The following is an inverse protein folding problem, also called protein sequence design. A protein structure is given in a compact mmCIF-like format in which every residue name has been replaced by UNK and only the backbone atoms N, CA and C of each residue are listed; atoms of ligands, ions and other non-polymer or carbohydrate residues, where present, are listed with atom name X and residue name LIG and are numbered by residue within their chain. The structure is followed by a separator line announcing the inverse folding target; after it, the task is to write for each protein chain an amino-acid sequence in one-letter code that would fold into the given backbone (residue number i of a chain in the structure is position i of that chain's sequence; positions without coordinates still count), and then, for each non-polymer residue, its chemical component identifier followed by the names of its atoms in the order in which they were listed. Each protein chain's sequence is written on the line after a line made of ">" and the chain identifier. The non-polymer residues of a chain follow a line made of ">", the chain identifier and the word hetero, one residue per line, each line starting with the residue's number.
data_IF_382450608369
#
_entry.id   IF_382450608369
#
_cell.length_a   1.000
_cell.length_b   1.000
_cell.length_c   1.000
_cell.angle_alpha   90.00
_cell.angle_beta   90.00
_cell.angle_gamma   90.00
#
_symmetry.space_group_name_H-M   'P 1'
#
loop_
_entity.id
_entity.type
_entity.pdbx_description
1 polymer ?
#
# COMPACT_ATOMS: atom_id res chain seq x y z
N UNK A 1 -11.69 -20.62 -26.19
CA UNK A 1 -10.80 -20.46 -24.89
C UNK A 1 -11.39 -19.91 -23.93
N UNK A 2 -11.85 -20.05 -23.02
CA UNK A 2 -12.60 -19.88 -21.65
C UNK A 2 -11.76 -18.56 -21.29
N UNK A 3 -11.91 -17.13 -20.89
CA UNK A 3 -11.49 -16.61 -20.02
C UNK A 3 -12.23 -16.71 -18.81
N UNK A 4 -11.38 -16.86 -18.08
CA UNK A 4 -11.67 -16.88 -16.61
C UNK A 4 -11.25 -15.58 -16.15
N UNK A 5 -12.13 -14.86 -16.38
CA UNK A 5 -12.98 -13.40 -15.34
C UNK A 5 -12.53 -13.81 -13.96
N UNK A 6 -11.22 -14.00 -13.03
CA UNK A 6 -10.88 -13.86 -12.04
C UNK A 6 -11.48 -12.79 -11.15
N UNK A 7 -12.12 -12.85 -10.39
CA UNK A 7 -12.17 -11.63 -9.31
C UNK A 7 -10.96 -11.16 -8.84
N UNK A 8 -10.34 -9.84 -8.74
CA UNK A 8 -9.50 -9.48 -7.72
C UNK A 8 -9.41 -7.99 -7.41
N UNK A 9 -9.04 -7.98 -5.46
CA UNK A 9 -8.90 -6.55 -5.13
C UNK A 9 -7.74 -6.51 -5.17
N UNK A 10 -8.11 -4.90 -5.33
CA UNK A 10 -6.90 -4.08 -5.47
C UNK A 10 -7.15 -2.99 -4.32
N UNK A 11 -5.54 -3.01 -3.38
CA UNK A 11 -5.46 -2.24 -2.58
C UNK A 11 -4.56 -0.92 -3.25
N UNK A 12 -4.32 0.31 -2.87
CA UNK A 12 -4.11 1.20 -3.07
C UNK A 12 -3.95 1.86 -1.71
N UNK A 13 -2.47 1.69 -1.46
CA UNK A 13 -1.86 2.60 -0.23
C UNK A 13 -1.09 3.68 -0.40
N UNK A 14 -0.99 4.98 0.16
CA UNK A 14 -0.66 5.93 -0.36
C UNK A 14 -0.02 7.20 0.93
N UNK A 15 0.94 7.48 1.13
CA UNK A 15 2.08 8.18 2.07
C UNK A 15 1.34 9.53 2.40
N UNK A 16 0.65 9.96 3.35
CA UNK A 16 -0.11 11.10 3.68
C UNK A 16 0.73 12.26 3.94
N UNK A 17 0.84 13.48 3.33
CA UNK A 17 1.87 14.38 3.43
C UNK A 17 3.67 14.43 3.26
N UNK A 18 3.90 12.99 2.21
CA UNK A 18 4.64 13.02 1.80
C UNK A 18 5.48 13.93 1.09
N UNK A 19 5.10 15.12 0.35
CA UNK A 19 6.04 16.03 -0.04
C UNK A 19 5.92 17.20 0.93
N UNK A 20 5.82 17.11 2.29
CA UNK A 20 5.92 18.34 3.36
C UNK A 20 7.36 17.26 4.24
N UNK A 21 7.13 15.83 4.45
CA UNK A 21 8.08 15.43 4.78
C UNK A 21 9.72 15.14 3.83
N UNK A 22 8.78 14.96 2.87
CA UNK A 22 10.54 15.13 2.14
C UNK A 22 11.24 16.39 1.90
N UNK A 23 10.26 17.34 2.08
CA UNK A 23 10.70 18.83 1.81
C UNK A 23 11.86 19.35 2.96
N UNK A 24 11.74 18.80 4.66
CA UNK A 24 12.73 18.54 5.41
C UNK A 24 13.47 18.22 5.33
N UNK A 25 13.18 16.69 5.25
CA UNK A 25 14.65 15.65 5.05
C UNK A 25 14.54 14.37 4.29
N UNK A 26 14.59 14.35 2.71
CA UNK A 26 14.10 13.77 1.87
C UNK A 26 14.97 11.79 2.10
N UNK A 27 16.27 12.24 2.40
CA UNK A 27 16.30 10.69 2.72
C UNK A 27 16.46 10.00 3.85
N UNK A 28 16.13 11.01 4.97
CA UNK A 28 15.93 10.51 6.08
C UNK A 28 13.98 9.49 6.36
N UNK A 29 13.20 10.67 5.73
CA UNK A 29 12.19 10.22 5.28
C UNK A 29 11.77 8.75 3.80
N UNK A 30 12.84 8.52 3.30
CA UNK A 30 12.73 7.47 2.41
C UNK A 30 13.27 6.45 3.04
N UNK A 31 14.17 6.23 4.11
CA UNK A 31 14.85 5.18 4.66
C UNK A 31 13.79 4.93 5.85
N UNK A 32 12.98 5.81 6.38
CA UNK A 32 12.00 5.43 7.11
C UNK A 32 10.90 4.85 6.54
N UNK A 33 10.31 4.97 4.86
CA UNK A 33 9.32 4.89 4.67
C UNK A 33 9.83 3.28 3.78
N UNK A 34 10.83 2.91 3.93
CA UNK A 34 11.69 1.59 3.44
C UNK A 34 11.75 0.61 4.78
N UNK A 35 11.83 1.71 5.62
CA UNK A 35 12.04 0.34 7.14
C UNK A 35 10.33 0.08 7.50
N UNK A 36 9.72 0.45 7.48
CA UNK A 36 7.94 0.47 7.39
C UNK A 36 7.55 -0.43 6.55
N UNK A 37 8.02 -0.20 5.27
CA UNK A 37 7.75 -1.16 4.21
C UNK A 37 8.27 -2.67 4.64
N UNK A 38 9.61 -2.79 4.96
CA UNK A 38 10.49 -3.72 4.75
C UNK A 38 9.57 -4.41 6.20
N UNK A 39 9.88 -3.86 7.78
CA UNK A 39 9.08 -4.29 8.45
C UNK A 39 7.69 -4.28 8.99
N UNK A 40 6.42 -3.96 8.47
CA UNK A 40 5.05 -4.22 8.34
C UNK A 40 4.72 -4.61 7.04
N UNK A 41 4.55 -3.13 5.88
CA UNK A 41 3.99 -3.31 4.71
C UNK A 41 4.21 -4.90 4.37
N UNK A 42 5.40 -5.01 3.39
CA UNK A 42 5.78 -6.62 2.81
C UNK A 42 5.37 -7.79 3.68
N UNK A 43 5.57 -8.07 4.61
CA UNK A 43 4.80 -9.07 6.18
C UNK A 43 3.66 -9.43 6.29
N UNK A 44 2.71 -8.00 6.12
CA UNK A 44 1.71 -8.18 6.15
C UNK A 44 0.53 -8.96 5.08
N UNK A 45 1.41 -7.70 3.96
CA UNK A 45 0.76 -8.39 2.69
C UNK A 45 1.04 -9.71 2.18
N UNK A 46 2.77 -10.24 2.79
CA UNK A 46 2.90 -11.75 2.23
C UNK A 46 1.65 -12.42 3.48
N UNK A 47 1.29 -12.32 4.41
CA UNK A 47 0.46 -12.79 5.23
C UNK A 47 -1.11 -13.22 4.92
N UNK A 48 -1.66 -12.06 3.94
CA UNK A 48 -2.49 -12.27 3.51
C UNK A 48 -2.48 -12.51 2.23
N UNK A 49 -1.77 -13.21 1.42
CA UNK A 49 -1.63 -13.89 -0.32
C UNK A 49 -1.35 -12.74 -0.76
N UNK A 50 -1.26 -11.67 -0.43
CA UNK A 50 -1.43 -10.27 -1.36
C UNK A 50 -0.06 -10.43 -2.43
N UNK A 51 -0.22 -9.70 -3.67
CA UNK A 51 0.50 -9.56 -4.83
C UNK A 51 1.08 -8.24 -4.55
N UNK A 52 2.31 -6.89 -4.65
CA UNK A 52 2.34 -6.46 -4.83
C UNK A 52 2.42 -6.11 -6.40
N UNK A 53 2.07 -5.07 -7.05
CA UNK A 53 1.75 -4.87 -8.76
C UNK A 53 2.78 -4.15 -9.15
N UNK A 54 2.65 -2.84 -7.96
CA UNK A 54 3.72 -1.69 -8.37
C UNK A 54 3.64 -0.76 -7.21
N UNK A 55 4.80 -0.25 -7.12
CA UNK A 55 5.24 0.66 -6.19
C UNK A 55 5.59 1.84 -7.02
N UNK A 56 4.87 3.07 -6.32
CA UNK A 56 5.20 3.92 -6.87
C UNK A 56 5.81 5.55 -6.09
N UNK A 57 6.68 5.65 -5.80
CA UNK A 57 7.34 6.64 -4.97
C UNK A 57 6.86 6.38 -3.52
N UNK A 58 5.90 7.34 -2.86
CA UNK A 58 5.10 7.09 -1.96
C UNK A 58 3.87 6.03 -1.95
N UNK A 59 2.91 6.09 -2.85
CA UNK A 59 2.12 4.83 -3.24
C UNK A 59 2.34 3.04 -3.16
N UNK A 60 1.97 2.47 -3.20
CA UNK A 60 1.90 1.15 -3.45
C UNK A 60 0.53 0.44 -4.39
N UNK A 61 0.30 -0.23 -4.81
CA UNK A 61 -0.64 -1.23 -5.52
C UNK A 61 -0.43 -2.40 -5.10
N UNK A 62 -1.25 -3.25 -4.63
CA UNK A 62 -1.24 -4.55 -4.15
C UNK A 62 -2.47 -5.27 -4.73
N UNK A 63 -2.69 -6.76 -5.37
CA UNK A 63 -3.46 -6.95 -5.83
C UNK A 63 -3.56 -8.15 -4.34
N UNK A 64 -4.96 -8.95 -4.47
CA UNK A 64 -5.11 -9.89 -3.70
C UNK A 64 -6.88 -10.94 -4.31
N UNK A 65 -6.49 -12.19 -3.97
CA UNK A 65 -7.28 -12.90 -4.94
C UNK A 65 -8.91 -12.64 -4.11
N UNK A 66 -8.98 -12.45 -2.81
CA UNK A 66 -10.37 -11.92 -1.86
C UNK A 66 -10.25 -10.37 -1.92
N UNK A 67 -11.31 -9.96 -1.89
CA UNK A 67 -11.41 -8.37 -1.25
C UNK A 67 -11.88 -8.99 0.58
N UNK A 68 -11.52 -10.39 1.12
CA UNK A 68 -11.66 -10.10 2.58
C UNK A 68 -10.14 -9.84 2.89
N UNK A 69 -8.98 -10.27 2.43
CA UNK A 69 -7.61 -10.68 2.53
C UNK A 69 -7.06 -9.25 2.17
N UNK A 70 -7.49 -8.54 1.33
CA UNK A 70 -7.23 -7.43 1.02
C UNK A 70 -7.56 -5.94 2.55
N UNK A 71 -8.85 -6.29 2.55
CA UNK A 71 -9.43 -5.72 4.27
C UNK A 71 -8.49 -5.81 4.74
N UNK A 72 -8.39 -7.08 5.71
CA UNK A 72 -7.50 -7.29 6.65
C UNK A 72 -6.32 -7.25 6.56
N UNK A 73 -5.75 -6.93 5.40
CA UNK A 73 -4.18 -6.89 4.88
C UNK A 73 -4.64 -5.22 5.41
N UNK A 74 -5.19 -4.51 4.74
CA UNK A 74 -5.31 -3.13 5.07
C UNK A 74 -5.57 -2.40 6.79
N UNK A 75 -6.25 -2.78 7.31
CA UNK A 75 -6.92 -2.83 8.67
C UNK A 75 -5.35 -3.42 9.76
N UNK A 76 -4.56 -4.54 9.42
CA UNK A 76 -3.54 -5.15 9.88
C UNK A 76 -2.45 -3.68 9.82
N UNK A 77 -2.64 -3.32 8.74
CA UNK A 77 -1.09 -2.04 8.77
C UNK A 77 -1.54 -0.58 8.98
N UNK A 78 -2.85 -0.27 9.29
CA UNK A 78 -3.03 0.47 10.00
C UNK A 78 -3.10 0.44 11.15
N UNK A 79 -3.46 -1.04 11.83
CA UNK A 79 -3.26 -1.26 13.37
C UNK A 79 -1.83 -0.57 13.72
N UNK A 80 -0.93 -1.23 12.65
CA UNK A 80 0.51 -1.08 13.05
C UNK A 80 1.04 -0.07 12.87
N UNK A 81 0.65 0.62 12.03
CA UNK A 81 0.80 1.78 12.01
C UNK A 81 0.76 3.03 12.79
N UNK A 82 -0.18 2.51 13.73
CA UNK A 82 -1.33 3.43 15.22
C UNK A 82 0.22 3.62 16.07
N UNK A 83 0.68 1.84 16.34
CA UNK A 83 1.36 1.68 16.80
C UNK A 83 2.68 2.26 16.99
N UNK A 84 3.57 2.51 15.49
CA UNK A 84 4.86 2.81 15.39
C UNK A 84 4.57 4.50 15.34
N UNK A 85 3.56 4.50 15.21
CA UNK A 85 3.31 6.60 15.46
C UNK A 85 2.75 6.61 16.83
N UNK A 86 2.47 5.84 17.58
CA UNK A 86 2.16 5.94 19.41
C UNK A 86 3.28 7.01 19.66
N UNK A 87 4.84 6.74 20.03
CA UNK A 87 5.70 7.31 20.33
C UNK A 87 6.12 8.89 19.09
N UNK A 88 5.97 8.57 18.05
CA UNK A 88 6.38 9.67 17.07
C UNK A 88 5.71 11.50 17.58
N UNK A 89 6.12 12.38 17.11
CA UNK A 89 5.82 13.86 17.44
C UNK A 89 4.65 14.21 15.98
N UNK A 90 3.56 14.71 16.24
CA UNK A 90 2.98 14.76 15.55
C UNK A 90 3.26 15.42 13.65
N UNK A 91 4.41 16.82 13.92
CA UNK A 91 4.90 16.63 12.66
C UNK A 91 5.82 16.04 11.72
N UNK A 92 6.23 14.57 12.76
CA UNK A 92 6.79 13.51 11.94
C UNK A 92 6.18 11.78 12.04
N UNK A 93 5.33 12.16 11.79
CA UNK A 93 4.28 10.47 11.76
C UNK A 93 4.09 10.95 10.45
N UNK A 94 4.39 9.65 9.95
CA UNK A 94 3.85 9.29 8.91
C UNK A 94 3.00 8.19 8.28
N UNK A 95 1.74 8.66 8.05
CA UNK A 95 0.65 8.48 7.71
C UNK A 95 0.19 7.68 6.65
N UNK A 96 -0.55 6.20 6.53
CA UNK A 96 -0.76 6.07 5.57
C UNK A 96 -1.93 5.92 4.77
N UNK A 97 -2.96 6.24 3.91
CA UNK A 97 -4.04 6.21 3.38
C UNK A 97 -4.12 4.95 2.65
N UNK A 98 -5.19 4.26 3.01
CA UNK A 98 -5.70 3.02 2.01
C UNK A 98 -7.12 2.91 1.85
N UNK A 99 -7.26 2.73 0.68
CA UNK A 99 -8.21 2.58 -0.22
C UNK A 99 -7.98 1.06 -0.81
N UNK A 100 -9.06 0.05 -0.25
CA UNK A 100 -9.46 -1.01 -1.12
C UNK A 100 -10.47 -1.09 -1.95
N UNK A 101 -10.64 -1.27 -3.32
CA UNK A 101 -11.20 -1.70 -4.64
C UNK A 101 -11.64 -2.79 -5.13
N UNK A 102 -12.82 -3.61 -5.10
CA UNK A 102 -13.08 -4.85 -5.77
C UNK A 102 -12.86 -4.49 -7.71
N UNK A 103 -12.21 -5.35 -8.34
CA UNK A 103 -12.47 -5.22 -9.45
C UNK A 103 -12.71 -6.58 -9.93
N UNK A 104 -12.86 -6.75 -11.11
CA UNK A 104 -13.35 -8.04 -11.98
C UNK A 104 -12.02 -7.48 -12.99
N UNK A 105 -11.16 -8.87 -12.87
CA UNK A 105 -10.08 -9.05 -14.38
C UNK A 105 -10.70 -9.20 -15.50
N UNK A 106 -10.46 -8.02 -16.40
CA UNK A 106 -11.60 -7.50 -17.24
C UNK A 106 -11.88 -6.17 -17.41
N UNK A 107 -11.73 -5.43 -15.95
CA UNK A 107 -12.15 -3.98 -16.53
C UNK A 107 -10.98 -3.16 -16.10
N UNK A 108 -9.77 -3.80 -15.48
CA UNK A 108 -8.85 -3.09 -15.45
C UNK A 108 -7.73 -2.63 -16.72
N UNK A 109 -7.45 -1.70 -17.02
CA UNK A 109 -7.28 -1.40 -18.08
C UNK A 109 -5.54 -1.45 -18.00
N UNK A 110 -4.68 -1.89 -19.08
CA UNK A 110 -3.42 -2.51 -19.10
C UNK A 110 -2.19 -1.17 -19.12
N UNK A 111 -3.18 0.25 -19.25
CA UNK A 111 -2.45 1.54 -19.61
C UNK A 111 -2.56 1.91 -18.13
N UNK A 112 -2.61 1.40 -16.86
CA UNK A 112 -2.05 2.05 -15.74
C UNK A 112 -0.09 1.38 -15.71
N UNK A 113 -0.16 0.51 -16.50
CA UNK A 113 1.64 -0.01 -16.29
C UNK A 113 2.28 1.13 -17.21
N UNK A 114 1.77 1.83 -17.82
CA UNK A 114 2.79 2.70 -18.52
C UNK A 114 2.45 3.97 -18.80
N UNK A 115 2.86 4.67 -17.68
CA UNK A 115 3.24 6.21 -17.56
C UNK A 115 4.12 6.70 -16.51
N UNK A 116 5.64 6.00 -16.69
CA UNK A 116 6.93 7.26 -16.49
C UNK A 116 6.66 8.51 -17.52
#
# INVERSE_FOLDING_TARGET
>A
MSEKRKLAAILAADVVGYSRLASEDEDRTLARLRALRSDLIDPTISVHNGRVIKRTGDGALVEFRSVVDAVRCAIEVQNGMIERNAGVPQDRRIDFRIGSAMFFSGVFPRSVTERS
#
